data_IF_713442273864
#
_entry.id   IF_713442273864
#
_cell.length_a   1.000
_cell.length_b   1.000
_cell.length_c   1.000
_cell.angle_alpha   90.00
_cell.angle_beta   90.00
_cell.angle_gamma   90.00
#
_symmetry.space_group_name_H-M   'P 1'
#
loop_
_entity.id
_entity.type
_entity.pdbx_description
1 polymer ?
#
# COMPACT_ATOMS: atom_id res chain seq x y z
N UNK A 1 26.75 -52.79 -14.04
CA UNK A 1 25.54 -51.68 -14.36
C UNK A 1 24.49 -51.98 -13.77
N UNK A 2 24.65 -51.93 -12.40
CA UNK A 2 23.63 -52.04 -11.02
C UNK A 2 24.09 -51.05 -9.93
N UNK A 3 24.71 -50.24 -9.63
CA UNK A 3 24.93 -48.92 -8.46
C UNK A 3 24.14 -48.18 -8.82
N UNK A 4 23.37 -47.23 -10.48
CA UNK A 4 22.80 -46.08 -10.19
C UNK A 4 21.22 -45.50 -10.45
N UNK A 5 20.91 -47.08 -9.89
CA UNK A 5 19.97 -47.10 -10.04
C UNK A 5 18.38 -47.11 -8.49
N UNK A 6 19.63 -47.35 -7.41
CA UNK A 6 19.11 -46.87 -5.56
C UNK A 6 19.18 -45.44 -5.29
N UNK A 7 19.81 -44.47 -6.16
CA UNK A 7 20.15 -42.90 -5.40
C UNK A 7 19.05 -42.11 -6.21
N UNK A 8 17.22 -43.05 -7.02
CA UNK A 8 16.24 -42.43 -7.87
C UNK A 8 15.05 -43.14 -7.15
N UNK A 9 14.55 -43.53 -5.65
CA UNK A 9 14.00 -43.46 -4.85
C UNK A 9 13.33 -42.86 -3.76
N UNK A 10 14.16 -41.61 -3.34
CA UNK A 10 13.85 -40.68 -2.23
C UNK A 10 13.94 -39.20 -2.46
N UNK A 11 12.93 -39.08 -3.08
CA UNK A 11 12.13 -37.86 -3.39
C UNK A 11 10.68 -37.72 -2.54
N UNK A 12 11.39 -37.49 -0.96
CA UNK A 12 10.09 -37.58 -0.05
C UNK A 12 9.40 -35.53 -0.19
N UNK A 13 8.81 -35.93 -1.44
CA UNK A 13 7.64 -34.78 -1.65
C UNK A 13 7.03 -34.41 -0.23
N UNK A 14 7.67 -33.08 0.36
CA UNK A 14 6.96 -32.41 1.47
C UNK A 14 6.01 -31.60 0.89
N UNK A 15 4.87 -32.67 0.91
CA UNK A 15 3.28 -31.92 1.04
C UNK A 15 3.63 -30.86 2.22
N UNK A 16 3.47 -29.78 1.53
CA UNK A 16 3.13 -28.60 2.56
C UNK A 16 1.91 -28.74 2.68
N UNK A 17 1.43 -29.04 3.23
CA UNK A 17 -0.26 -29.02 3.86
C UNK A 17 0.00 -27.42 4.87
N UNK A 18 -0.13 -26.39 3.91
CA UNK A 18 -0.66 -25.20 4.66
C UNK A 18 -1.82 -25.57 5.06
N UNK A 19 -1.47 -25.54 6.75
CA UNK A 19 -2.50 -25.30 7.44
C UNK A 19 -2.86 -24.25 7.22
N UNK A 20 -4.05 -23.92 7.05
CA UNK A 20 -4.63 -22.05 6.96
C UNK A 20 -4.50 -21.61 8.10
N UNK A 21 -3.65 -21.78 8.83
CA UNK A 21 -4.18 -21.11 10.24
C UNK A 21 -4.49 -19.93 10.25
N UNK A 22 -5.50 -19.75 11.09
CA UNK A 22 -5.96 -18.54 11.24
C UNK A 22 -5.25 -17.38 11.12
N UNK A 23 -4.70 -16.77 10.12
CA UNK A 23 -3.55 -15.15 10.45
C UNK A 23 -4.57 -14.34 10.84
N UNK A 24 -5.29 -13.82 11.92
CA UNK A 24 -5.90 -12.38 12.52
C UNK A 24 -4.59 -11.85 12.49
N UNK A 25 -5.08 -10.62 11.99
CA UNK A 25 -4.02 -8.95 11.52
C UNK A 25 -4.94 -7.94 11.95
N UNK A 26 -4.66 -7.15 12.57
CA UNK A 26 -5.46 -5.84 12.61
C UNK A 26 -4.88 -4.62 12.31
N UNK A 27 -5.58 -4.10 11.19
CA UNK A 27 -5.02 -2.51 11.15
C UNK A 27 -5.37 -1.61 11.49
N UNK A 28 -3.89 -0.68 11.96
CA UNK A 28 -4.58 0.24 12.66
C UNK A 28 -4.50 1.57 11.98
N UNK A 29 -5.36 2.39 11.46
CA UNK A 29 -5.03 3.48 10.49
C UNK A 29 -5.24 4.95 11.51
N UNK A 30 -3.77 5.66 11.70
CA UNK A 30 -4.25 6.69 12.84
C UNK A 30 -4.16 7.74 11.76
N UNK A 31 -5.08 8.81 11.17
CA UNK A 31 -5.29 10.00 11.01
C UNK A 31 -6.25 10.64 10.99
N UNK A 32 -6.03 11.76 10.66
CA UNK A 32 -6.57 13.30 11.77
C UNK A 32 -8.41 13.28 10.84
N UNK A 33 -8.60 12.38 9.65
CA UNK A 33 -9.63 12.54 8.84
C UNK A 33 -11.23 12.54 9.65
N UNK A 34 -11.06 11.88 10.99
CA UNK A 34 -12.27 12.36 11.68
C UNK A 34 -12.52 13.40 12.44
N UNK A 35 -11.36 14.17 12.62
CA UNK A 35 -11.06 15.83 13.07
C UNK A 35 -11.68 17.08 12.01
N UNK A 36 -12.23 17.87 12.08
CA UNK A 36 -12.49 18.81 11.11
C UNK A 36 -11.58 19.85 11.67
N UNK A 37 -10.61 19.50 11.29
CA UNK A 37 -9.60 20.72 11.05
C UNK A 37 -9.63 21.14 9.74
N UNK A 38 -9.47 22.75 9.89
CA UNK A 38 -9.27 23.16 8.52
C UNK A 38 -7.36 23.45 8.04
N UNK A 39 -7.04 22.51 8.40
CA UNK A 39 -5.50 22.69 8.04
C UNK A 39 -5.52 22.44 6.98
N UNK A 40 -4.50 22.99 6.08
CA UNK A 40 -4.37 22.99 4.94
C UNK A 40 -2.99 22.41 4.93
N UNK A 41 -3.02 20.77 4.15
CA UNK A 41 -1.53 20.36 3.47
C UNK A 41 -1.11 20.40 2.40
N UNK A 42 0.00 20.93 1.95
CA UNK A 42 1.00 20.99 1.23
C UNK A 42 1.80 20.28 0.89
N UNK A 43 2.66 20.34 0.05
CA UNK A 43 4.21 20.09 -0.37
C UNK A 43 5.14 20.62 0.94
N UNK A 44 5.88 19.92 1.58
CA UNK A 44 7.03 20.12 2.40
C UNK A 44 7.97 20.87 2.07
N UNK A 45 7.70 21.97 2.03
CA UNK A 45 8.61 23.30 1.68
C UNK A 45 9.73 22.95 1.87
N UNK A 46 10.15 23.02 3.15
CA UNK A 46 11.75 22.42 3.85
C UNK A 46 12.51 21.12 2.46
N UNK A 47 11.70 20.55 1.86
CA UNK A 47 12.45 19.55 0.45
C UNK A 47 11.76 20.28 -0.68
N UNK A 48 11.33 21.40 -1.10
CA UNK A 48 11.95 22.12 -2.03
C UNK A 48 12.92 22.83 -2.98
N UNK A 49 13.54 21.84 -3.06
CA UNK A 49 14.80 22.15 -3.42
C UNK A 49 14.56 22.61 -5.13
N UNK A 50 15.71 23.48 -5.72
CA UNK A 50 15.42 24.00 -7.30
C UNK A 50 15.33 22.83 -8.68
N UNK A 51 15.58 21.61 -7.37
CA UNK A 51 15.60 20.36 -8.44
C UNK A 51 14.18 19.65 -8.20
N UNK A 52 13.57 19.54 -7.51
CA UNK A 52 12.23 18.99 -7.13
C UNK A 52 10.76 19.98 -7.03
N UNK A 53 10.05 20.18 -8.00
CA UNK A 53 9.43 21.01 -7.84
C UNK A 53 8.21 20.08 -7.14
N UNK A 54 7.37 21.13 -6.62
CA UNK A 54 5.83 20.62 -5.92
C UNK A 54 5.08 19.90 -6.72
N UNK A 55 5.42 18.38 -6.33
CA UNK A 55 4.52 17.55 -7.34
C UNK A 55 2.67 17.20 -6.89
N UNK A 56 2.31 17.92 -5.89
CA UNK A 56 0.77 18.24 -5.36
C UNK A 56 0.18 19.54 -4.99
N UNK A 57 -1.04 20.01 -4.75
CA UNK A 57 -1.68 20.89 -4.82
C UNK A 57 -1.87 20.37 -3.10
N UNK A 58 -2.08 22.22 -3.00
CA UNK A 58 -2.34 22.06 -1.43
C UNK A 58 -3.78 21.63 -1.23
N UNK A 59 -3.94 20.70 -0.28
CA UNK A 59 -5.65 20.70 -0.50
C UNK A 59 -5.74 20.47 1.58
N UNK A 60 -7.47 20.23 1.54
CA UNK A 60 -7.80 19.58 3.04
C UNK A 60 -7.79 18.53 2.99
N UNK A 61 -7.42 17.12 4.59
CA UNK A 61 -7.87 16.02 4.84
C UNK A 61 -9.73 15.88 4.14
N UNK A 62 -9.70 16.50 4.75
CA UNK A 62 -11.70 16.14 4.19
C UNK A 62 -11.73 16.40 2.86
N UNK A 63 -10.89 17.46 2.00
CA UNK A 63 -11.32 17.44 0.37
C UNK A 63 -11.19 16.36 0.00
N UNK A 64 -9.57 15.55 0.49
CA UNK A 64 -8.82 14.07 0.04
C UNK A 64 -9.89 13.45 0.67
N UNK A 65 -10.33 12.96 1.05
CA UNK A 65 -11.00 11.90 2.03
C UNK A 65 -12.57 11.99 1.46
N UNK A 66 -13.06 13.43 0.87
CA UNK A 66 -14.41 13.12 0.29
C UNK A 66 -14.15 12.82 -1.27
N UNK A 67 -13.03 13.29 -2.02
CA UNK A 67 -12.62 12.31 -3.23
C UNK A 67 -12.33 11.34 -3.03
N UNK A 68 -11.68 10.76 -2.34
CA UNK A 68 -11.26 8.90 -1.97
C UNK A 68 -12.26 8.14 -2.10
N UNK A 69 -13.10 8.43 -1.33
CA UNK A 69 -14.78 8.14 -1.22
C UNK A 69 -15.83 8.13 -2.06
N UNK A 70 -15.46 9.46 -2.73
CA UNK A 70 -16.28 9.22 -3.98
C UNK A 70 -16.18 8.49 -5.79
N UNK A 71 -14.35 8.40 -5.16
CA UNK A 71 -13.86 7.77 -6.45
C UNK A 71 -13.88 6.28 -6.58
N UNK A 72 -13.99 6.02 -4.92
CA UNK A 72 -14.48 4.41 -5.17
C UNK A 72 -12.96 3.38 -5.28
N UNK A 73 -13.32 2.45 -6.17
CA UNK A 73 -12.06 1.47 -6.76
C UNK A 73 -11.50 1.37 -8.16
N UNK A 74 -11.77 2.92 -8.43
CA UNK A 74 -11.29 3.41 -9.53
C UNK A 74 -9.60 3.04 -9.45
N UNK A 75 -9.06 2.64 -10.90
CA UNK A 75 -7.78 1.73 -11.31
C UNK A 75 -6.51 3.05 -11.08
N UNK A 76 -7.17 4.17 -10.79
CA UNK A 76 -6.38 5.23 -11.34
C UNK A 76 -6.02 6.43 -9.50
N UNK A 77 -4.82 5.88 -9.05
CA UNK A 77 -4.68 6.61 -7.57
C UNK A 77 -5.38 7.75 -7.57
N UNK A 78 -6.20 7.87 -6.26
CA UNK A 78 -6.61 9.03 -5.77
C UNK A 78 -5.80 10.71 -5.19
N UNK A 79 -4.65 10.21 -5.68
CA UNK A 79 -3.41 11.14 -5.23
C UNK A 79 -3.36 11.94 -6.86
N UNK A 80 -3.50 11.37 -8.21
CA UNK A 80 -4.04 11.88 -9.19
C UNK A 80 -4.56 13.10 -9.79
N UNK A 81 -5.28 13.42 -9.32
CA UNK A 81 -6.64 14.75 -9.01
C UNK A 81 -5.62 15.69 -8.10
N UNK A 82 -4.89 15.49 -7.31
CA UNK A 82 -3.89 16.10 -6.61
C UNK A 82 -2.58 16.68 -7.20
N UNK A 83 -2.01 15.78 -8.21
CA UNK A 83 -0.56 16.28 -9.33
C UNK A 83 -0.99 17.92 -9.49
N UNK A 84 0.16 18.51 -10.03
CA UNK A 84 0.08 19.49 -10.81
C UNK A 84 0.38 19.21 -12.48
#
# INVERSE_FOLDING_TARGET
MLFSLSQMTDSKALNTEVLASPKVSVASFFGTNMQPTSRLYGPIMESLSENSPPKYKETTIKDYVAHFNAKGLDETSALDYFKL
#
